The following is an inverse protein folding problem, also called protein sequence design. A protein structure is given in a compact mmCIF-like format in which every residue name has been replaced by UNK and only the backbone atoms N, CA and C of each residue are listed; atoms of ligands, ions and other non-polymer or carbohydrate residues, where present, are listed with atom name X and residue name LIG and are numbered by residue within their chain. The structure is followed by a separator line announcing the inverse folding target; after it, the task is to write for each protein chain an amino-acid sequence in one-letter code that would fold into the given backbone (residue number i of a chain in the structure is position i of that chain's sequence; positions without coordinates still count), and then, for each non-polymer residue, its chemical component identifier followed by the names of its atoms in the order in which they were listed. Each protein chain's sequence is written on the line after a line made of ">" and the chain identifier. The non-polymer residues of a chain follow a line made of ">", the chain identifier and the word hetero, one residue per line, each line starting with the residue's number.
data_IF_627888739417
#
_entry.id   IF_627888739417
#
_cell.length_a   1.000
_cell.length_b   1.000
_cell.length_c   1.000
_cell.angle_alpha   90.00
_cell.angle_beta   90.00
_cell.angle_gamma   90.00
#
_symmetry.space_group_name_H-M   'P 1'
#
loop_
_entity.id
_entity.type
_entity.pdbx_description
1 polymer ?
#
# COMPACT_ATOMS: atom_id res chain seq x y z
N UNK A 1 -80.67 -52.47 -15.04
CA UNK A 1 -82.33 -51.77 -15.07
C UNK A 1 -82.72 -50.67 -13.81
N UNK A 2 -81.70 -49.46 -13.85
CA UNK A 2 -81.80 -48.80 -12.99
C UNK A 2 -83.47 -48.31 -12.61
N UNK A 3 -83.32 -48.06 -11.09
CA UNK A 3 -84.70 -47.80 -10.22
C UNK A 3 -85.17 -46.26 -10.59
N UNK A 4 -86.87 -46.21 -11.46
CA UNK A 4 -86.78 -44.85 -11.61
C UNK A 4 -88.09 -44.65 -10.89
N UNK A 5 -87.73 -43.21 -10.13
CA UNK A 5 -88.13 -42.42 -9.10
C UNK A 5 -88.98 -41.31 -9.55
N UNK A 6 -89.85 -41.12 -8.89
CA UNK A 6 -90.90 -39.94 -9.26
C UNK A 6 -91.53 -38.70 -8.14
N UNK A 7 -90.73 -37.81 -7.68
CA UNK A 7 -90.72 -37.64 -6.34
C UNK A 7 -91.50 -36.52 -6.42
N UNK A 8 -92.90 -35.66 -5.18
CA UNK A 8 -92.77 -34.32 -5.75
C UNK A 8 -92.54 -33.85 -4.50
N UNK A 9 -92.10 -32.38 -4.92
CA UNK A 9 -91.99 -31.25 -3.42
C UNK A 9 -92.87 -31.31 -2.82
N UNK A 10 -93.70 -31.31 -3.02
CA UNK A 10 -95.48 -31.09 -2.23
C UNK A 10 -95.58 -32.08 -1.60
N UNK A 11 -94.85 -33.19 -1.32
CA UNK A 11 -95.16 -34.53 -0.45
C UNK A 11 -96.60 -35.07 -0.92
N UNK A 12 -97.51 -34.65 -1.95
CA UNK A 12 -99.33 -35.18 -1.72
C UNK A 12 -99.27 -36.71 -2.59
N UNK A 13 -98.38 -36.39 -3.84
CA UNK A 13 -98.97 -37.51 -4.37
C UNK A 13 -97.95 -39.02 -4.21
N UNK A 14 -98.47 -39.93 -3.81
CA UNK A 14 -98.02 -41.04 -3.62
C UNK A 14 -98.03 -42.39 -4.60
N UNK A 15 -98.62 -42.14 -5.61
CA UNK A 15 -99.20 -43.15 -6.47
C UNK A 15 -98.22 -43.39 -7.12
N UNK A 16 -96.90 -43.27 -7.05
CA UNK A 16 -95.90 -44.27 -8.13
C UNK A 16 -94.96 -44.61 -7.21
N UNK A 17 -94.95 -44.67 -5.70
CA UNK A 17 -94.20 -45.34 -4.80
C UNK A 17 -93.55 -46.65 -4.55
N UNK A 18 -94.45 -47.37 -5.91
CA UNK A 18 -93.73 -48.61 -5.73
C UNK A 18 -92.93 -49.78 -5.87
N UNK A 19 -91.60 -48.53 -5.80
CA UNK A 19 -90.46 -48.80 -6.12
C UNK A 19 -89.89 -48.62 -4.51
N UNK A 20 -89.00 -49.79 -4.49
CA UNK A 20 -88.03 -49.84 -3.10
C UNK A 20 -86.58 -50.40 -3.55
N UNK A 21 -85.86 -49.14 -2.97
CA UNK A 21 -84.33 -49.37 -3.39
C UNK A 21 -83.87 -50.26 -2.54
N UNK A 22 -83.17 -51.19 -3.33
CA UNK A 22 -82.89 -52.02 -2.46
C UNK A 22 -81.36 -52.36 -2.80
N UNK A 23 -80.11 -52.14 -1.84
CA UNK A 23 -78.73 -52.58 -1.99
C UNK A 23 -78.39 -53.27 -1.00
N UNK A 24 -76.94 -53.96 -0.86
CA UNK A 24 -76.35 -55.18 0.08
C UNK A 24 -75.48 -54.74 0.77
N UNK A 25 -74.63 -54.29 1.95
CA UNK A 25 -73.74 -54.12 2.74
C UNK A 25 -72.75 -54.37 1.58
N UNK A 26 -71.55 -53.81 1.23
CA UNK A 26 -70.40 -53.68 0.78
C UNK A 26 -70.52 -53.33 -1.17
N UNK A 27 -72.21 -53.64 -1.51
CA UNK A 27 -72.07 -52.50 -2.93
C UNK A 27 -71.56 -51.22 -2.80
N UNK A 28 -70.62 -51.41 -3.94
CA UNK A 28 -70.25 -49.94 -4.26
C UNK A 28 -70.50 -49.18 -5.57
N UNK A 29 -70.64 -48.20 -5.84
CA UNK A 29 -71.57 -47.65 -7.10
C UNK A 29 -72.28 -48.09 -7.75
N UNK A 30 -72.58 -49.21 -7.84
CA UNK A 30 -73.86 -50.43 -8.35
C UNK A 30 -75.16 -50.15 -8.04
N UNK A 31 -75.49 -49.31 -7.00
CA UNK A 31 -77.04 -48.71 -6.45
C UNK A 31 -77.18 -47.49 -7.12
N UNK A 32 -78.22 -47.56 -8.19
CA UNK A 32 -78.60 -46.22 -9.08
C UNK A 32 -79.69 -45.70 -8.89
N UNK A 33 -80.28 -44.86 -9.04
CA UNK A 33 -82.07 -44.06 -9.17
C UNK A 33 -81.95 -43.02 -10.32
N UNK A 34 -82.74 -43.19 -11.18
CA UNK A 34 -83.34 -42.46 -11.89
C UNK A 34 -84.29 -41.42 -11.40
N UNK A 35 -83.79 -40.28 -10.90
CA UNK A 35 -85.23 -39.46 -10.33
C UNK A 35 -85.84 -38.14 -10.84
N UNK A 36 -87.05 -38.55 -10.96
CA UNK A 36 -87.61 -36.91 -11.85
C UNK A 36 -88.63 -36.41 -10.67
N UNK A 37 -88.03 -35.20 -10.87
CA UNK A 37 -88.73 -34.08 -9.27
C UNK A 37 -89.68 -33.60 -10.08
N UNK A 38 -91.01 -33.40 -9.26
CA UNK A 38 -92.29 -32.67 -9.66
C UNK A 38 -92.93 -31.92 -8.43
N UNK A 39 -93.30 -30.79 -9.06
CA UNK A 39 -94.16 -29.93 -7.85
C UNK A 39 -95.44 -29.74 -8.47
N UNK A 40 -96.12 -30.85 -7.55
CA UNK A 40 -97.76 -31.22 -8.11
C UNK A 40 -98.18 -31.93 -9.35
N UNK A 41 -97.41 -32.66 -10.18
CA UNK A 41 -97.42 -33.36 -11.20
C UNK A 41 -96.73 -32.16 -12.42
N UNK A 42 -96.46 -31.28 -12.56
CA UNK A 42 -95.38 -30.71 -13.09
C UNK A 42 -93.51 -30.99 -12.78
N UNK A 43 -92.91 -31.40 -13.81
CA UNK A 43 -91.27 -31.00 -13.93
C UNK A 43 -91.11 -29.91 -13.09
N UNK A 44 -90.07 -30.40 -12.06
CA UNK A 44 -89.51 -29.40 -11.20
C UNK A 44 -88.15 -28.76 -11.90
N UNK A 45 -88.12 -27.41 -12.07
CA UNK A 45 -86.72 -26.93 -12.67
C UNK A 45 -85.86 -27.06 -11.45
N UNK A 46 -84.61 -28.24 -11.66
CA UNK A 46 -83.40 -28.11 -10.62
C UNK A 46 -81.99 -27.26 -11.31
N UNK A 47 -82.34 -26.24 -12.02
CA UNK A 47 -81.27 -25.43 -12.60
C UNK A 47 -80.48 -24.26 -11.27
N UNK A 48 -79.43 -24.58 -11.07
CA UNK A 48 -78.78 -24.00 -10.04
C UNK A 48 -79.22 -24.66 -8.28
N UNK A 49 -79.60 -25.36 -8.37
CA UNK A 49 -80.20 -26.07 -7.06
C UNK A 49 -79.18 -27.14 -6.85
N UNK A 50 -78.60 -27.16 -5.70
CA UNK A 50 -77.92 -28.75 -5.30
C UNK A 50 -78.65 -29.78 -4.66
N UNK A 51 -78.37 -30.37 -5.32
CA UNK A 51 -79.21 -32.15 -4.51
C UNK A 51 -78.47 -32.79 -3.48
N UNK A 52 -79.27 -32.97 -2.30
CA UNK A 52 -78.91 -34.02 -1.43
C UNK A 52 -79.37 -34.88 -1.22
N UNK A 53 -79.21 -36.13 -1.64
CA UNK A 53 -79.42 -37.59 -0.41
C UNK A 53 -79.29 -37.30 1.00
N UNK A 54 -80.73 -37.71 0.97
CA UNK A 54 -80.72 -37.35 2.97
C UNK A 54 -81.20 -39.08 3.47
N UNK A 55 -80.91 -39.50 4.41
CA UNK A 55 -81.27 -40.63 4.49
C UNK A 55 -80.91 -41.24 5.54
N UNK A 56 -81.83 -41.75 6.63
CA UNK A 56 -81.86 -41.84 8.12
C UNK A 56 -81.46 -44.25 8.19
N UNK A 57 -80.61 -44.44 8.44
CA UNK A 57 -80.28 -46.43 8.23
C UNK A 57 -81.23 -46.51 9.39
N UNK A 58 -81.08 -48.06 9.42
CA UNK A 58 -81.91 -48.35 10.65
C UNK A 58 -81.43 -48.53 12.28
N UNK A 59 -80.08 -48.18 11.97
CA UNK A 59 -79.51 -47.85 13.69
C UNK A 59 -79.55 -46.36 13.55
N UNK A 60 -80.64 -45.17 13.20
CA UNK A 60 -80.25 -44.06 12.93
C UNK A 60 -78.85 -43.07 12.72
N UNK A 61 -77.93 -44.00 12.48
CA UNK A 61 -76.86 -43.10 12.08
C UNK A 61 -77.25 -42.61 10.41
N UNK A 62 -77.11 -41.18 10.40
CA UNK A 62 -77.37 -40.04 9.49
C UNK A 62 -76.64 -40.04 8.14
N UNK A 63 -77.48 -40.06 6.55
CA UNK A 63 -75.93 -39.94 5.90
C UNK A 63 -76.65 -38.43 4.95
N UNK A 64 -75.81 -37.63 4.45
CA UNK A 64 -76.44 -36.97 3.76
C UNK A 64 -75.43 -36.71 2.81
N UNK A 65 -75.39 -36.75 1.27
CA UNK A 65 -75.06 -36.61 0.07
C UNK A 65 -75.11 -35.98 -0.96
N UNK A 66 -74.31 -35.48 -1.17
CA UNK A 66 -74.33 -34.84 -2.58
C UNK A 66 -73.90 -35.42 -3.97
N UNK A 67 -72.19 -35.98 -3.65
CA UNK A 67 -71.46 -36.16 -4.22
C UNK A 67 -71.88 -37.56 -5.61
N UNK A 68 -72.72 -38.33 -5.37
CA UNK A 68 -73.50 -38.98 -5.85
C UNK A 68 -74.67 -39.01 -6.79
N UNK A 69 -74.76 -37.56 -6.85
CA UNK A 69 -75.67 -36.78 -7.98
C UNK A 69 -75.15 -36.42 -9.26
N UNK A 70 -75.94 -36.98 -10.29
CA UNK A 70 -75.52 -36.29 -11.60
C UNK A 70 -76.28 -36.14 -12.35
N UNK A 71 -76.53 -34.92 -12.60
CA UNK A 71 -77.69 -34.04 -13.36
C UNK A 71 -77.88 -34.61 -14.69
N UNK A 72 -79.23 -34.52 -15.46
CA UNK A 72 -79.08 -35.78 -16.49
C UNK A 72 -79.94 -34.38 -17.50
N UNK A 73 -81.20 -34.04 -17.10
CA UNK A 73 -81.85 -33.07 -17.83
C UNK A 73 -82.89 -31.72 -16.51
N UNK A 74 -81.64 -30.86 -15.97
CA UNK A 74 -82.20 -30.12 -14.61
C UNK A 74 -83.30 -29.52 -15.10
N UNK A 75 -84.15 -29.02 -16.27
CA UNK A 75 -85.46 -28.19 -16.93
C UNK A 75 -86.76 -28.97 -16.60
N UNK A 76 -86.25 -30.94 -16.68
CA UNK A 76 -87.03 -31.52 -16.19
C UNK A 76 -87.19 -32.24 -15.26
N UNK A 77 -86.39 -31.50 -14.30
CA UNK A 77 -86.26 -32.27 -12.94
C UNK A 77 -85.60 -33.58 -12.54
N UNK A 78 -85.11 -34.00 -13.75
CA UNK A 78 -84.21 -35.30 -13.87
C UNK A 78 -83.03 -35.37 -13.48
N UNK A 79 -82.78 -36.27 -12.69
CA UNK A 79 -81.29 -36.86 -12.09
C UNK A 79 -80.75 -37.74 -11.82
N UNK A 80 -80.26 -38.52 -12.17
CA UNK A 80 -79.37 -40.18 -11.45
C UNK A 80 -78.33 -40.16 -9.90
N UNK A 81 -78.85 -40.34 -9.20
CA UNK A 81 -78.75 -40.48 -7.81
C UNK A 81 -77.57 -41.79 -7.36
N UNK A 82 -76.19 -42.00 -7.45
CA UNK A 82 -75.65 -43.27 -7.29
C UNK A 82 -75.27 -43.11 -5.70
N UNK A 83 -76.07 -44.22 -5.08
CA UNK A 83 -75.72 -43.96 -3.41
C UNK A 83 -74.16 -44.53 -2.95
N UNK A 84 -74.05 -43.66 -2.15
CA UNK A 84 -72.84 -44.12 -1.36
C UNK A 84 -72.90 -45.52 -0.08
N UNK A 85 -71.91 -45.95 -0.55
CA UNK A 85 -71.30 -47.10 0.01
C UNK A 85 -72.03 -47.30 1.83
N UNK A 86 -72.17 -45.92 2.22
CA UNK A 86 -72.00 -46.02 3.79
C UNK A 86 -73.89 -45.80 3.79
N UNK A 87 -74.53 -45.36 3.18
CA UNK A 87 -76.27 -45.47 3.12
C UNK A 87 -76.33 -46.79 3.15
N UNK A 88 -75.86 -48.08 2.55
CA UNK A 88 -76.09 -49.74 2.66
C UNK A 88 -74.98 -50.14 3.84
N UNK A 89 -74.28 -49.44 5.05
CA UNK A 89 -73.61 -50.16 5.70
C UNK A 89 -74.64 -50.74 6.84
N UNK A 90 -75.55 -50.60 7.31
CA UNK A 90 -76.27 -51.62 8.22
C UNK A 90 -77.61 -52.36 7.54
N UNK A 91 -77.50 -53.25 7.67
CA UNK A 91 -78.41 -54.13 7.07
C UNK A 91 -80.08 -53.87 7.89
N UNK A 92 -81.06 -53.87 7.01
CA UNK A 92 -82.34 -53.39 7.24
C UNK A 92 -83.05 -52.17 6.47
N UNK A 93 -84.52 -52.07 6.96
CA UNK A 93 -84.79 -50.88 6.50
C UNK A 93 -84.45 -49.72 6.92
N UNK A 94 -84.35 -48.66 6.30
CA UNK A 94 -84.01 -47.53 6.41
C UNK A 94 -85.30 -46.71 6.81
N UNK A 95 -84.28 -45.73 7.73
CA UNK A 95 -85.55 -45.16 8.48
C UNK A 95 -86.61 -43.80 7.97
N UNK A 96 -85.98 -43.46 6.97
CA UNK A 96 -85.95 -42.12 6.53
C UNK A 96 -85.00 -42.28 5.02
N UNK A 97 -85.74 -41.76 3.72
CA UNK A 97 -84.80 -41.73 2.50
C UNK A 97 -85.54 -40.31 1.67
N UNK A 98 -84.78 -39.85 1.85
CA UNK A 98 -85.49 -37.93 0.45
C UNK A 98 -84.36 -37.62 0.04
N UNK A 99 -84.75 -37.11 -1.02
CA UNK A 99 -83.78 -35.73 -1.83
C UNK A 99 -84.21 -34.29 -1.25
N UNK A 100 -83.50 -33.50 -0.87
CA UNK A 100 -83.40 -32.55 -0.38
C UNK A 100 -82.67 -31.20 -1.60
N UNK A 101 -83.54 -30.12 -1.79
CA UNK A 101 -82.91 -29.78 -3.17
C UNK A 101 -82.78 -28.17 -2.31
N UNK A 102 -81.84 -27.51 -2.39
CA UNK A 102 -81.42 -26.26 -1.91
C UNK A 102 -80.56 -25.48 -2.56
N UNK A 103 -80.53 -24.05 -2.44
CA UNK A 103 -80.78 -23.27 -3.71
C UNK A 103 -79.97 -21.97 -2.72
N UNK A 104 -78.72 -21.41 -2.85
CA UNK A 104 -78.10 -20.70 -2.43
C UNK A 104 -77.98 -20.79 -0.81
N UNK A 105 -78.18 -21.70 0.07
CA UNK A 105 -78.07 -21.74 1.48
C UNK A 105 -79.34 -21.36 2.16
N UNK A 106 -80.09 -20.97 1.20
CA UNK A 106 -81.06 -19.81 1.46
C UNK A 106 -82.30 -20.68 1.26
N UNK A 107 -82.74 -21.05 0.65
CA UNK A 107 -84.09 -22.03 -0.01
C UNK A 107 -83.91 -23.62 0.32
N UNK A 108 -84.67 -24.27 0.91
CA UNK A 108 -84.94 -25.58 0.97
C UNK A 108 -86.28 -26.53 0.70
N UNK A 109 -85.96 -27.25 -0.52
CA UNK A 109 -87.41 -28.14 -0.61
C UNK A 109 -87.40 -29.52 -0.17
N UNK A 110 -87.86 -30.79 0.16
CA UNK A 110 -87.39 -31.99 0.31
C UNK A 110 -88.60 -32.95 -0.57
N UNK A 111 -88.53 -33.80 -1.29
CA UNK A 111 -89.56 -34.95 -1.55
C UNK A 111 -90.13 -35.69 -0.48
N UNK A 112 -91.06 -36.46 -0.97
CA UNK A 112 -91.74 -37.59 -0.37
C UNK A 112 -90.64 -38.48 0.24
N UNK A 113 -90.58 -39.11 1.17
CA UNK A 113 -89.61 -39.80 1.95
C UNK A 113 -89.83 -41.37 0.31
N UNK A 114 -89.19 -41.87 0.04
CA UNK A 114 -89.23 -43.40 -0.68
C UNK A 114 -88.67 -44.53 0.52
N UNK A 115 -89.11 -45.53 0.10
CA UNK A 115 -88.61 -47.01 1.02
C UNK A 115 -86.96 -47.20 -0.11
N UNK A 116 -85.94 -47.80 1.21
CA UNK A 116 -84.95 -48.32 0.92
C UNK A 116 -84.36 -49.53 1.97
N UNK A 117 -84.29 -50.50 1.33
CA UNK A 117 -83.77 -51.88 1.76
C UNK A 117 -81.96 -51.97 1.83
N UNK A 118 -81.73 -52.03 2.85
CA UNK A 118 -80.18 -52.79 2.98
C UNK A 118 -80.16 -55.11 3.50
N UNK A 119 -79.77 -55.24 2.13
CA UNK A 119 -79.67 -56.56 3.12
C UNK A 119 -78.46 -56.66 3.57
N UNK A 120 -77.89 -58.03 3.89
CA UNK A 120 -76.62 -58.52 4.56
C UNK A 120 -75.44 -58.72 3.93
N UNK A 121 -74.70 -58.75 4.17
CA UNK A 121 -73.68 -59.42 3.22
C UNK A 121 -73.50 -60.86 3.73
N UNK A 122 -72.55 -61.08 3.00
CA UNK A 122 -72.07 -62.96 3.63
C UNK A 122 -70.69 -62.80 4.76
N UNK A 123 -70.06 -61.83 4.44
CA UNK A 123 -69.02 -61.80 5.65
C UNK A 123 -69.26 -61.35 7.00
N UNK A 124 -69.93 -60.61 7.45
CA UNK A 124 -70.12 -59.77 8.96
C UNK A 124 -71.30 -58.91 9.54
N UNK A 125 -71.66 -58.78 8.41
CA UNK A 125 -72.72 -57.54 8.78
C UNK A 125 -72.62 -56.31 9.65
N UNK A 126 -71.80 -56.11 9.68
CA UNK A 126 -71.34 -54.46 10.15
C UNK A 126 -69.85 -54.11 9.84
N UNK A 127 -69.77 -53.27 9.13
CA UNK A 127 -68.23 -52.68 8.99
C UNK A 127 -68.37 -51.27 8.17
N UNK A 128 -69.15 -50.69 8.36
CA UNK A 128 -68.96 -49.19 7.78
C UNK A 128 -70.44 -48.25 8.33
N UNK A 129 -70.64 -48.17 9.13
CA UNK A 129 -71.91 -47.42 10.11
C UNK A 129 -71.49 -46.27 10.95
N UNK A 130 -70.78 -45.25 9.94
CA UNK A 130 -70.76 -44.21 11.21
C UNK A 130 -72.12 -43.03 10.44
N UNK A 131 -72.03 -41.56 11.05
CA UNK A 131 -72.70 -40.73 10.20
C UNK A 131 -72.02 -40.23 9.16
N UNK A 132 -72.30 -40.25 8.28
CA UNK A 132 -71.42 -39.71 6.36
C UNK A 132 -72.16 -38.37 6.24
N UNK A 133 -71.29 -37.63 6.19
CA UNK A 133 -71.16 -35.87 6.02
C UNK A 133 -70.40 -35.70 4.58
N UNK A 134 -71.26 -35.65 3.20
CA UNK A 134 -70.25 -35.31 2.23
C UNK A 134 -69.27 -34.19 2.58
N UNK A 135 -69.92 -32.96 2.54
CA UNK A 135 -69.30 -31.68 2.58
C UNK A 135 -68.34 -31.69 3.50
N UNK A 136 -68.69 -32.46 4.72
CA UNK A 136 -67.32 -32.49 5.64
C UNK A 136 -66.30 -33.01 5.42
N UNK A 137 -66.53 -34.63 4.57
CA UNK A 137 -65.31 -35.22 3.99
C UNK A 137 -64.86 -34.40 3.37
N UNK A 138 -65.26 -33.69 2.11
CA UNK A 138 -64.40 -32.69 1.68
C UNK A 138 -63.64 -31.79 2.51
N UNK A 139 -63.91 -30.75 3.43
CA UNK A 139 -63.75 -30.13 4.42
C UNK A 139 -62.18 -30.78 4.83
N UNK A 140 -62.62 -32.12 5.60
CA UNK A 140 -61.51 -33.22 6.35
C UNK A 140 -60.00 -32.97 4.89
N UNK A 141 -60.58 -33.39 3.96
CA UNK A 141 -59.41 -33.30 2.41
C UNK A 141 -58.70 -32.32 2.23
N UNK A 142 -59.80 -30.88 2.38
CA UNK A 142 -59.26 -29.80 2.21
C UNK A 142 -58.42 -29.49 3.61
N UNK A 143 -58.34 -29.93 4.66
CA UNK A 143 -57.86 -29.56 5.66
C UNK A 143 -56.39 -30.43 5.79
N UNK A 144 -56.74 -31.08 5.33
CA UNK A 144 -55.29 -32.17 5.27
C UNK A 144 -54.09 -31.75 4.49
N UNK A 145 -54.91 -31.61 2.92
CA UNK A 145 -53.95 -30.75 2.06
C UNK A 145 -53.54 -29.46 2.58
N UNK A 146 -54.11 -29.08 3.42
CA UNK A 146 -53.31 -27.55 3.55
C UNK A 146 -52.32 -27.79 4.57
N UNK A 147 -52.55 -29.06 5.38
CA UNK A 147 -51.50 -29.28 6.39
C UNK A 147 -50.07 -29.84 5.95
N UNK A 148 -50.40 -30.27 4.41
CA UNK A 148 -49.34 -31.35 3.70
C UNK A 148 -48.36 -30.48 3.39
N UNK A 149 -49.55 -28.97 2.55
CA UNK A 149 -48.76 -28.03 1.90
C UNK A 149 -47.72 -27.08 2.93
N UNK A 150 -48.25 -26.71 3.73
CA UNK A 150 -47.51 -26.05 4.84
C UNK A 150 -46.66 -26.82 5.38
N UNK A 151 -46.32 -28.23 6.03
CA UNK A 151 -44.80 -29.06 6.42
C UNK A 151 -43.61 -28.90 4.35
N UNK A 152 -44.70 -28.99 3.51
CA UNK A 152 -43.76 -28.75 2.38
C UNK A 152 -43.29 -27.47 2.29
N UNK A 153 -43.91 -26.46 2.65
CA UNK A 153 -43.19 -25.09 2.58
C UNK A 153 -42.37 -24.56 3.17
N UNK A 154 -42.76 -25.19 4.56
CA UNK A 154 -41.56 -24.96 5.72
C UNK A 154 -40.17 -25.74 5.75
N UNK A 155 -40.38 -27.08 5.21
CA UNK A 155 -39.15 -28.27 4.81
C UNK A 155 -38.40 -27.11 4.12
N UNK A 156 -39.43 -26.62 2.94
CA UNK A 156 -38.32 -25.84 1.73
C UNK A 156 -37.54 -24.56 2.23
N UNK A 157 -38.45 -23.62 3.29
CA UNK A 157 -37.70 -22.67 3.94
C UNK A 157 -36.64 -23.08 4.48
N UNK A 158 -37.01 -23.93 5.37
CA UNK A 158 -35.70 -24.23 6.66
C UNK A 158 -34.26 -24.90 5.92
N UNK A 159 -34.43 -25.87 4.38
CA UNK A 159 -33.50 -25.92 3.73
C UNK A 159 -32.97 -24.76 3.28
N UNK A 160 -33.95 -23.75 2.35
CA UNK A 160 -33.15 -22.38 1.69
C UNK A 160 -32.21 -21.96 3.31
N UNK A 161 -32.96 -21.24 4.53
CA UNK A 161 -32.48 -20.27 5.49
C UNK A 161 -30.87 -21.33 5.84
N UNK A 162 -31.01 -22.80 5.79
CA UNK A 162 -29.69 -23.49 6.55
C UNK A 162 -28.22 -23.01 5.18
N UNK A 163 -28.95 -23.12 3.85
CA UNK A 163 -27.47 -22.95 2.85
C UNK A 163 -27.29 -21.87 2.94
N UNK A 164 -28.54 -20.50 3.47
CA UNK A 164 -28.18 -19.06 3.48
C UNK A 164 -26.79 -18.63 4.61
N UNK A 165 -27.27 -19.87 5.92
CA UNK A 165 -26.47 -19.67 6.78
C UNK A 165 -25.12 -20.27 6.41
N UNK A 166 -24.99 -20.97 5.48
CA UNK A 166 -23.86 -21.63 5.46
C UNK A 166 -22.71 -20.75 4.53
N UNK A 167 -23.44 -20.39 3.58
CA UNK A 167 -23.54 -19.50 2.83
C UNK A 167 -22.38 -18.45 3.41
N UNK A 168 -23.47 -17.38 4.24
CA UNK A 168 -23.21 -16.97 5.03
C UNK A 168 -21.91 -16.63 6.38
N UNK A 169 -21.60 -17.99 6.60
CA UNK A 169 -20.33 -18.37 7.47
C UNK A 169 -19.50 -18.78 6.07
N UNK A 170 -19.29 -18.97 5.19
CA UNK A 170 -18.13 -19.23 4.50
C UNK A 170 -17.20 -18.07 3.57
N UNK A 171 -18.47 -16.94 3.74
CA UNK A 171 -18.14 -15.52 3.08
C UNK A 171 -16.65 -15.15 3.73
N UNK A 172 -15.63 -15.09 2.69
CA UNK A 172 -14.06 -14.22 3.24
C UNK A 172 -14.22 -12.56 2.72
N UNK A 173 -15.43 -12.36 4.13
CA UNK A 173 -14.98 -10.52 4.15
C UNK A 173 -14.50 -10.28 5.19
N UNK A 174 -13.67 -9.23 5.02
CA UNK A 174 -13.71 -8.12 6.21
C UNK A 174 -14.86 -7.27 6.65
N UNK A 175 -15.02 -7.76 7.69
CA UNK A 175 -16.08 -6.95 8.69
C UNK A 175 -15.76 -5.45 8.67
N UNK A 176 -16.80 -4.13 8.77
CA UNK A 176 -16.82 -2.93 8.72
C UNK A 176 -16.04 -2.66 10.13
N UNK A 177 -16.00 -3.21 11.19
CA UNK A 177 -16.03 -3.25 12.75
C UNK A 177 -14.38 -3.62 12.41
N UNK A 178 -13.94 -3.96 11.65
CA UNK A 178 -12.32 -4.78 11.69
C UNK A 178 -12.44 -6.00 11.63
N UNK A 179 -11.77 -6.92 10.82
CA UNK A 179 -11.56 -8.31 11.06
C UNK A 179 -10.20 -8.76 10.75
N UNK A 180 -9.13 -10.02 10.80
CA UNK A 180 -8.30 -10.57 10.23
C UNK A 180 -8.36 -10.90 9.03
N UNK A 181 -7.74 -10.11 7.98
CA UNK A 181 -6.84 -11.11 6.69
C UNK A 181 -5.40 -12.56 7.06
N UNK A 182 -5.92 -13.55 6.66
CA UNK A 182 -5.19 -14.49 6.52
C UNK A 182 -4.97 -14.21 4.88
N UNK A 183 -3.89 -14.12 4.43
CA UNK A 183 -2.75 -14.43 3.50
C UNK A 183 -2.55 -13.07 2.73
N UNK A 184 -2.30 -12.82 1.27
CA UNK A 184 -1.87 -11.64 0.69
C UNK A 184 -2.97 -10.92 0.18
N UNK A 185 -2.87 -9.42 0.43
CA UNK A 185 -3.79 -8.70 -0.17
C UNK A 185 -3.44 -8.75 -1.28
N UNK A 186 -3.94 -8.68 -2.43
CA UNK A 186 -3.80 -8.40 -3.82
C UNK A 186 -4.93 -7.22 -4.47
N UNK A 187 -4.51 -6.28 -4.77
CA UNK A 187 -4.91 -5.31 -5.40
C UNK A 187 -4.83 -5.46 -6.83
N UNK A 188 -6.13 -5.27 -7.79
CA UNK A 188 -6.04 -5.52 -8.83
C UNK A 188 -7.32 -4.91 -9.55
N UNK A 189 -6.90 -3.39 -9.89
CA UNK A 189 -7.44 -2.56 -10.68
C UNK A 189 -7.47 -2.88 -12.21
N UNK A 190 -8.58 -2.80 -13.32
CA UNK A 190 -7.92 -2.47 -14.54
C UNK A 190 -7.29 -1.61 -15.01
N UNK A 191 -6.66 -1.60 -16.13
CA UNK A 191 -6.05 -0.37 -16.72
C UNK A 191 -4.79 0.54 -16.18
N UNK A 192 -4.80 1.45 -16.42
CA UNK A 192 -3.55 3.00 -15.91
C UNK A 192 -3.96 3.26 -14.69
N UNK A 193 -5.02 2.88 -14.01
CA UNK A 193 -5.49 3.66 -12.78
C UNK A 193 -4.65 3.71 -11.79
N UNK A 194 -4.58 4.40 -10.94
CA UNK A 194 -4.28 4.26 -9.78
C UNK A 194 -4.39 3.00 -8.61
N UNK A 195 -3.73 2.05 -8.13
CA UNK A 195 -3.81 1.46 -7.39
C UNK A 195 -3.44 1.87 -5.67
N UNK A 196 -3.99 1.53 -4.95
CA UNK A 196 -3.65 2.59 -3.45
C UNK A 196 -4.56 2.09 -2.37
N UNK A 197 -3.93 1.74 -1.11
CA UNK A 197 -4.35 1.92 -0.02
C UNK A 197 -4.45 3.18 0.31
N UNK A 198 -5.95 3.94 0.75
CA UNK A 198 -6.16 5.37 1.41
C UNK A 198 -6.58 5.01 2.79
N UNK A 199 -6.24 6.54 3.04
CA UNK A 199 -6.22 6.34 4.36
C UNK A 199 -7.12 7.97 4.48
N UNK A 200 -8.34 8.09 4.67
CA UNK A 200 -9.86 8.73 4.87
C UNK A 200 -9.68 9.53 6.46
N UNK A 201 -10.03 10.71 6.47
CA UNK A 201 -10.56 11.18 7.54
C UNK A 201 -11.61 12.18 6.98
N UNK A 202 -12.51 12.02 7.81
CA UNK A 202 -14.31 12.30 7.35
C UNK A 202 -14.69 11.95 6.40
N UNK A 203 -14.21 10.68 5.88
CA UNK A 203 -14.76 10.45 3.93
C UNK A 203 -14.12 10.69 3.21
N UNK A 204 -13.03 12.08 3.47
CA UNK A 204 -11.83 12.70 3.03
C UNK A 204 -10.82 11.85 2.94
N UNK A 205 -9.77 11.70 1.84
CA UNK A 205 -8.75 10.74 1.54
C UNK A 205 -7.48 11.97 1.84
N UNK A 206 -6.95 11.58 2.91
CA UNK A 206 -5.94 12.41 3.30
C UNK A 206 -4.36 11.98 3.08
N UNK A 207 -4.17 10.94 3.09
CA UNK A 207 -2.95 9.96 2.57
C UNK A 207 -3.57 8.64 1.10
N UNK A 208 -2.12 8.07 1.05
CA UNK A 208 -2.25 7.03 0.73
C UNK A 208 -0.87 6.23 -0.14
N UNK A 209 -0.40 4.90 0.35
CA UNK A 209 -0.05 4.34 -0.36
C UNK A 209 -0.14 3.77 -1.76
N UNK A 210 0.35 4.20 -3.14
CA UNK A 210 0.10 4.44 -4.38
C UNK A 210 1.03 3.56 -5.12
N UNK A 211 0.46 2.80 -6.07
CA UNK A 211 1.65 2.26 -7.49
C UNK A 211 0.36 2.23 -9.18
N UNK A 212 1.11 3.66 -9.27
CA UNK A 212 0.93 4.18 -10.69
C UNK A 212 1.20 3.43 -11.82
N UNK A 213 0.22 2.64 -12.21
CA UNK A 213 0.75 2.52 -14.46
C UNK A 213 1.78 1.62 -14.03
N UNK A 214 2.39 0.51 -13.48
CA UNK A 214 3.38 -0.19 -12.84
C UNK A 214 4.77 0.88 -13.06
N UNK A 215 4.54 1.92 -13.15
CA UNK A 215 6.15 3.11 -13.16
C UNK A 215 6.28 3.38 -11.74
N UNK A 216 5.35 4.25 -10.83
CA UNK A 216 5.89 4.66 -9.67
C UNK A 216 4.93 3.71 -8.32
N UNK A 217 5.56 3.85 -8.08
CA UNK A 217 5.59 3.21 -6.03
C UNK A 217 5.65 4.22 -4.95
N UNK A 218 4.82 4.79 -4.37
CA UNK A 218 5.43 6.01 -3.07
C UNK A 218 3.88 6.64 -2.09
N UNK A 219 3.96 7.25 -1.74
CA UNK A 219 3.29 7.33 -0.70
C UNK A 219 2.88 8.95 -1.59
N UNK A 220 1.99 9.28 -1.18
CA UNK A 220 0.79 10.57 -1.75
C UNK A 220 0.03 11.44 -0.21
N UNK A 221 0.55 12.36 0.10
CA UNK A 221 -0.58 13.69 0.87
C UNK A 221 -1.24 14.19 -0.37
N UNK A 222 -2.29 13.92 0.13
CA UNK A 222 -3.26 13.73 -0.74
C UNK A 222 -4.42 15.59 -1.03
N UNK A 223 -3.84 16.02 0.71
CA UNK A 223 -4.40 17.31 0.96
C UNK A 223 -3.63 18.23 0.62
N UNK A 224 -2.05 18.37 0.68
CA UNK A 224 -1.19 19.06 0.35
C UNK A 224 -0.93 18.90 -1.20
N UNK A 225 -1.11 18.02 -1.81
CA UNK A 225 -1.35 17.84 -3.15
C UNK A 225 0.25 17.68 -3.85
N UNK A 226 0.82 16.75 -3.20
CA UNK A 226 2.78 16.69 -3.25
C UNK A 226 2.62 14.92 -3.09
N UNK A 227 3.39 14.49 -3.27
CA UNK A 227 3.83 12.80 -3.63
C UNK A 227 5.22 13.30 -2.50
N UNK A 228 5.05 12.48 -1.20
CA UNK A 228 6.44 12.59 -0.08
C UNK A 228 7.78 11.67 -0.51
N UNK A 229 7.63 10.89 -1.39
CA UNK A 229 8.50 10.22 -2.00
C UNK A 229 8.30 8.88 -2.92
N UNK A 230 8.64 8.70 -3.62
CA UNK A 230 8.38 7.70 -5.30
C UNK A 230 9.68 7.10 -5.57
N UNK A 231 9.01 5.38 -5.94
CA UNK A 231 10.33 4.69 -6.05
C UNK A 231 9.98 4.65 -7.89
N UNK A 232 10.88 5.25 -8.86
CA UNK A 232 10.20 5.39 -10.43
C UNK A 232 10.48 3.34 -10.97
N UNK A 233 9.77 2.82 -11.16
CA UNK A 233 10.11 1.48 -11.37
C UNK A 233 11.55 1.49 -13.00
N UNK A 234 11.12 2.05 -13.73
CA UNK A 234 11.35 2.71 -15.01
C UNK A 234 13.02 2.58 -14.93
N UNK A 235 13.35 3.83 -14.20
CA UNK A 235 14.77 4.29 -14.07
C UNK A 235 15.25 3.74 -12.45
N UNK A 236 14.85 3.00 -11.83
CA UNK A 236 15.19 2.66 -10.66
C UNK A 236 15.54 3.60 -9.90
N UNK A 237 15.00 4.94 -9.86
CA UNK A 237 15.33 6.04 -9.17
C UNK A 237 14.47 6.22 -7.69
N UNK A 238 14.79 6.48 -6.56
CA UNK A 238 14.39 6.14 -5.78
C UNK A 238 14.07 8.26 -5.41
N UNK A 239 13.13 8.76 -5.38
CA UNK A 239 12.70 10.03 -5.28
C UNK A 239 12.05 10.79 -3.85
N UNK A 240 12.80 11.32 -3.20
CA UNK A 240 12.74 11.92 -2.02
C UNK A 240 11.73 13.39 -2.55
N UNK A 241 10.64 13.55 -2.53
CA UNK A 241 9.80 14.69 -3.17
C UNK A 241 9.58 15.94 -2.19
N UNK A 242 9.85 15.56 -0.71
CA UNK A 242 9.41 16.86 0.30
C UNK A 242 10.65 16.15 1.04
N UNK A 243 10.59 17.75 2.09
CA UNK A 243 12.16 17.88 2.92
C UNK A 243 11.79 16.80 3.44
N UNK A 244 13.49 16.18 3.89
CA UNK A 244 13.51 14.37 4.87
C UNK A 244 13.53 15.05 6.37
N UNK A 245 13.07 16.48 6.12
CA UNK A 245 13.79 16.89 7.74
C UNK A 245 12.63 18.25 8.01
N UNK A 246 12.21 18.71 8.56
CA UNK A 246 11.43 20.28 9.16
C UNK A 246 12.78 21.22 9.14
N UNK A 247 12.72 22.45 8.98
CA UNK A 247 13.72 23.23 8.67
C UNK A 247 14.52 23.62 10.15
N UNK A 248 15.70 23.00 9.85
CA UNK A 248 16.82 23.21 11.12
C UNK A 248 17.20 21.80 11.67
N UNK A 249 16.57 20.95 11.01
CA UNK A 249 16.40 19.26 11.56
C UNK A 249 17.61 18.82 11.12
N UNK A 250 18.57 17.28 11.65
CA UNK A 250 19.99 17.23 11.68
C UNK A 250 19.58 15.71 10.77
N UNK A 251 20.08 15.11 10.35
CA UNK A 251 20.07 14.02 9.53
C UNK A 251 22.05 13.00 10.57
N UNK A 252 21.07 11.92 11.32
CA UNK A 252 22.46 11.69 12.24
C UNK A 252 22.54 10.07 11.40
N UNK A 253 23.80 9.87 11.58
CA UNK A 253 24.61 8.30 11.31
C UNK A 253 25.51 8.09 9.86
N UNK A 254 26.40 7.55 9.91
CA UNK A 254 27.20 7.27 9.29
C UNK A 254 26.90 7.16 7.74
N UNK A 255 27.13 7.96 6.36
CA UNK A 255 26.71 7.82 5.18
C UNK A 255 27.73 7.53 4.34
N UNK A 256 28.03 6.69 3.07
CA UNK A 256 28.93 6.43 2.35
C UNK A 256 28.19 6.44 0.78
N UNK A 257 28.68 7.29 0.60
CA UNK A 257 28.65 7.40 -1.45
C UNK A 257 29.32 6.81 -2.07
N UNK A 258 29.34 5.67 -2.83
CA UNK A 258 30.64 4.72 -3.84
C UNK A 258 30.51 5.62 -5.10
N UNK A 259 29.71 6.57 -5.39
CA UNK A 259 29.76 7.26 -6.41
C UNK A 259 29.76 8.78 -6.19
N UNK A 260 30.19 9.55 -6.94
CA UNK A 260 30.34 11.31 -7.02
C UNK A 260 29.03 12.22 -6.01
N UNK A 261 29.07 12.53 -5.54
CA UNK A 261 28.06 13.67 -4.74
C UNK A 261 28.39 15.08 -4.95
N UNK A 262 27.09 15.63 -5.64
CA UNK A 262 26.78 16.84 -5.69
C UNK A 262 25.84 17.43 -4.50
N UNK A 263 26.40 18.35 -3.94
CA UNK A 263 25.68 19.50 -3.22
C UNK A 263 25.57 20.39 -2.90
N UNK A 264 24.66 21.64 -3.19
CA UNK A 264 23.81 22.16 -3.63
C UNK A 264 22.72 23.05 -2.91
N UNK A 265 23.13 24.21 -2.60
CA UNK A 265 21.99 25.19 -1.71
C UNK A 265 22.55 26.77 -1.62
N UNK A 266 21.21 27.04 -1.57
CA UNK A 266 21.09 28.68 -1.47
C UNK A 266 22.23 29.15 -1.40
N UNK A 267 22.67 28.94 0.39
CA UNK A 267 23.89 29.46 0.63
C UNK A 267 25.45 29.16 0.51
N UNK A 268 25.24 28.03 -0.31
CA UNK A 268 26.64 26.92 -0.89
C UNK A 268 27.74 26.79 0.66
N UNK A 269 27.26 26.79 1.65
CA UNK A 269 28.53 26.83 2.52
C UNK A 269 27.78 25.36 3.50
N UNK A 270 28.94 24.68 3.84
CA UNK A 270 28.87 23.23 4.67
C UNK A 270 30.06 23.81 5.28
N UNK A 271 29.99 22.99 6.56
CA UNK A 271 30.81 22.82 7.75
C UNK A 271 31.55 21.40 7.73
N UNK A 272 32.85 20.94 7.97
CA UNK A 272 33.36 20.31 8.24
C UNK A 272 34.15 20.06 9.56
N UNK A 273 33.69 19.49 10.22
CA UNK A 273 33.67 19.51 11.90
C UNK A 273 33.02 18.62 12.91
N UNK A 274 33.92 17.86 13.61
CA UNK A 274 33.50 17.04 14.67
C UNK A 274 32.01 17.39 15.33
N UNK A 275 30.92 16.70 15.41
CA UNK A 275 29.78 16.87 16.28
C UNK A 275 29.71 16.46 17.80
N UNK A 276 30.01 17.01 18.64
CA UNK A 276 29.80 16.48 20.30
C UNK A 276 28.31 17.33 20.67
N UNK A 277 27.75 17.13 20.94
CA UNK A 277 26.47 17.28 21.67
C UNK A 277 26.65 18.58 22.32
N UNK A 278 25.92 20.18 22.88
CA UNK A 278 26.13 20.93 23.35
C UNK A 278 27.60 21.54 23.55
N UNK A 279 28.57 21.55 22.33
CA UNK A 279 29.14 22.15 22.07
C UNK A 279 30.07 22.52 21.04
N UNK A 280 30.57 23.54 20.55
CA UNK A 280 30.91 23.91 19.53
C UNK A 280 32.08 23.27 19.32
N UNK A 281 32.62 22.92 18.20
CA UNK A 281 33.45 22.05 18.16
C UNK A 281 34.43 22.79 16.94
N UNK A 282 35.99 23.29 16.50
CA UNK A 282 36.58 23.59 15.87
C UNK A 282 36.64 22.84 14.72
N UNK A 283 36.76 23.24 13.65
CA UNK A 283 36.83 22.50 11.86
C UNK A 283 36.99 23.89 10.66
N UNK A 284 36.36 23.26 9.44
CA UNK A 284 36.18 24.54 8.73
C UNK A 284 34.71 24.54 8.33
N UNK A 285 34.74 25.91 7.30
CA UNK A 285 33.79 26.05 6.60
C UNK A 285 33.75 26.02 5.01
N UNK A 286 33.36 25.44 4.29
CA UNK A 286 33.37 25.80 3.03
C UNK A 286 32.08 26.83 2.35
N UNK A 287 32.83 26.90 1.91
CA UNK A 287 31.76 28.53 0.76
C UNK A 287 31.97 28.44 -0.46
N UNK A 288 31.35 28.46 -1.50
CA UNK A 288 31.15 29.10 -2.72
C UNK A 288 31.02 30.62 -2.53
N UNK A 289 31.52 31.54 -3.00
CA UNK A 289 31.18 32.62 -3.51
C UNK A 289 30.39 33.00 -5.15
N UNK A 290 28.83 32.86 -4.95
CA UNK A 290 28.94 33.10 -6.38
C UNK A 290 29.12 34.39 -7.20
N UNK A 291 29.24 35.78 -6.00
CA UNK A 291 29.56 37.10 -6.53
C UNK A 291 30.80 37.32 -7.20
N UNK A 292 31.30 36.84 -6.29
CA UNK A 292 32.90 36.98 -6.65
C UNK A 292 33.69 35.92 -7.48
N UNK A 293 32.87 35.03 -7.35
CA UNK A 293 33.11 33.78 -8.46
C UNK A 293 35.00 32.93 -7.51
N UNK A 294 34.31 32.66 -6.13
CA UNK A 294 36.04 31.58 -5.92
C UNK A 294 34.76 30.57 -4.61
N UNK A 295 35.97 29.83 -4.61
CA UNK A 295 35.94 28.84 -3.85
C UNK A 295 36.49 28.92 -2.61
N UNK A 296 35.89 29.15 -0.86
CA UNK A 296 36.95 29.62 -0.15
C UNK A 296 36.59 28.52 0.95
N UNK A 297 37.88 28.07 2.02
CA UNK A 297 37.97 27.64 3.32
C UNK A 297 38.46 28.37 4.30
N UNK A 298 37.37 28.41 5.43
CA UNK A 298 37.75 29.45 6.77
C UNK A 298 37.91 28.58 7.68
N UNK A 299 38.70 28.88 8.86
CA UNK A 299 39.22 28.09 9.80
C UNK A 299 37.32 28.15 10.62
N UNK A 300 36.98 27.79 12.07
CA UNK A 300 35.80 27.60 12.59
C UNK A 300 36.26 28.49 14.43
N UNK A 301 35.82 28.84 14.98
CA UNK A 301 35.99 29.09 16.08
C UNK A 301 34.89 28.32 16.90
N UNK A 302 35.87 28.80 18.56
CA UNK A 302 34.97 28.10 19.54
C UNK A 302 33.12 28.52 19.43
N UNK A 303 32.86 29.50 18.82
CA UNK A 303 31.36 29.89 18.74
C UNK A 303 30.71 29.53 17.85
N UNK A 304 31.42 28.73 17.23
CA UNK A 304 31.03 27.94 15.67
C UNK A 304 30.72 28.63 14.54
N UNK A 305 31.15 30.19 14.75
CA UNK A 305 31.49 31.36 13.26
C UNK A 305 32.83 30.93 12.42
N UNK A 306 32.88 31.16 11.33
CA UNK A 306 33.60 31.23 10.60
C UNK A 306 34.73 32.71 10.51
N UNK A 307 36.26 32.29 10.87
CA UNK A 307 36.82 33.78 10.48
C UNK A 307 37.53 34.07 9.00
N UNK A 308 36.83 34.41 8.22
CA UNK A 308 37.21 34.81 6.83
C UNK A 308 38.60 35.86 6.58
N UNK A 309 38.70 35.82 7.52
CA UNK A 309 39.92 36.99 7.33
C UNK A 309 41.50 36.56 7.42
N UNK A 310 41.33 35.03 7.51
CA UNK A 310 41.75 33.90 7.55
C UNK A 310 41.58 32.67 6.58
N UNK A 311 41.05 32.72 5.75
CA UNK A 311 40.58 32.62 4.72
C UNK A 311 41.54 31.74 3.85
N UNK A 312 41.47 30.74 2.94
CA UNK A 312 42.41 30.11 1.51
C UNK A 312 40.95 30.15 0.42
N UNK A 313 41.06 30.87 -0.51
CA UNK A 313 40.21 31.31 -1.30
C UNK A 313 41.06 30.80 -2.91
N UNK A 314 39.83 30.25 -3.83
CA UNK A 314 40.53 29.90 -5.22
C UNK A 314 39.47 30.97 -6.18
N UNK A 315 40.31 32.02 -6.99
CA UNK A 315 39.37 32.74 -7.48
C UNK A 315 38.86 31.55 -8.64
N UNK A 316 37.50 31.53 -9.11
CA UNK A 316 37.02 31.07 -10.51
C UNK A 316 37.63 31.24 -11.85
N UNK A 317 37.63 32.95 -11.89
CA UNK A 317 38.17 34.12 -12.71
C UNK A 317 39.41 34.14 -12.93
N UNK A 318 39.94 33.92 -12.40
CA UNK A 318 41.74 34.18 -12.10
C UNK A 318 42.42 32.78 -12.04
N UNK A 319 41.85 31.82 -11.51
CA UNK A 319 42.86 30.65 -11.06
C UNK A 319 43.80 31.07 -9.61
N UNK A 320 43.35 32.52 -8.98
CA UNK A 320 44.45 32.53 -8.22
C UNK A 320 44.17 32.26 -6.79
N UNK A 321 44.88 31.33 -6.40
CA UNK A 321 45.14 31.03 -5.09
C UNK A 321 45.55 32.07 -3.63
N UNK A 322 44.18 32.13 -3.16
CA UNK A 322 44.76 33.24 -2.17
C UNK A 322 44.84 32.87 -1.01
N UNK A 323 45.98 33.16 0.26
CA UNK A 323 46.29 32.73 0.88
C UNK A 323 46.88 33.77 2.23
N UNK A 324 45.64 33.72 3.80
CA UNK A 324 46.62 34.90 4.83
C UNK A 324 47.82 34.39 4.90
N UNK A 325 48.72 33.38 5.28
CA UNK A 325 49.99 33.09 5.66
C UNK A 325 50.29 31.36 5.21
N UNK A 326 51.43 31.62 4.38
CA UNK A 326 51.42 30.18 3.84
C UNK A 326 53.10 30.07 4.69
N UNK A 327 52.80 28.77 5.62
CA UNK A 327 53.74 28.26 6.12
C UNK A 327 54.72 26.79 5.76
N UNK A 328 55.39 26.96 4.90
CA UNK A 328 56.43 25.44 4.13
C UNK A 328 56.93 24.88 5.10
N UNK A 329 56.78 24.09 5.95
CA UNK A 329 57.39 22.78 6.75
C UNK A 329 58.64 22.39 5.30
N UNK A 330 59.78 22.85 5.56
CA UNK A 330 61.12 22.41 4.52
C UNK A 330 61.12 20.82 4.45
N UNK A 331 59.97 20.07 3.40
CA UNK A 331 61.10 18.96 2.58
C UNK A 331 61.92 19.37 2.36
N UNK A 332 63.15 18.15 2.34
CA UNK A 332 64.48 18.77 1.32
C UNK A 332 64.52 19.24 0.12
N UNK A 333 63.66 19.52 -0.37
CA UNK A 333 63.57 20.14 -1.80
C UNK A 333 63.15 21.68 -1.94
N UNK A 334 62.49 21.95 -0.96
CA UNK A 334 62.02 23.74 -1.12
C UNK A 334 62.53 24.68 -1.38
N UNK A 335 62.75 24.69 -2.77
CA UNK A 335 63.22 25.80 -3.39
C UNK A 335 62.95 27.37 -3.00
N UNK A 336 62.40 27.54 -2.26
CA UNK A 336 62.09 28.79 -0.92
C UNK A 336 63.63 28.87 -0.50
N UNK A 337 63.94 30.50 -1.02
CA UNK A 337 65.49 30.91 -0.58
C UNK A 337 65.22 30.21 0.71
N UNK A 338 66.28 29.03 1.35
CA UNK A 338 66.45 28.58 2.62
C UNK A 338 67.58 29.72 3.30
N UNK A 339 67.11 30.46 3.90
CA UNK A 339 68.17 31.66 5.22
C UNK A 339 69.27 31.09 5.48
N UNK A 340 68.97 29.57 5.58
CA UNK A 340 70.08 28.72 6.42
C UNK A 340 71.46 28.34 6.49
N UNK A 341 71.67 29.10 5.07
CA UNK A 341 73.15 29.49 5.01
C UNK A 341 73.56 31.15 4.98
N UNK A 342 73.01 31.43 4.78
CA UNK A 342 72.92 33.42 5.10
C UNK A 342 73.83 33.48 6.68
N UNK A 343 74.70 34.57 6.30
CA UNK A 343 75.46 34.59 7.49
C UNK A 343 76.66 35.22 6.97
N UNK A 344 77.31 35.71 8.16
CA UNK A 344 79.03 36.48 7.85
C UNK A 344 80.00 35.48 8.27
N UNK A 345 81.04 34.97 7.45
CA UNK A 345 81.97 34.11 8.05
C UNK A 345 83.28 34.63 7.97
N UNK A 346 83.98 34.50 9.26
CA UNK A 346 85.47 35.67 9.31
C UNK A 346 86.68 34.21 8.07
N UNK A 347 87.10 35.18 7.63
CA UNK A 347 88.22 34.61 6.65
C UNK A 347 89.71 34.53 7.48
N UNK A 348 90.37 33.20 7.82
CA UNK A 348 91.42 33.40 8.37
C UNK A 348 92.69 33.20 7.19
N UNK A 349 93.45 34.25 7.34
CA UNK A 349 94.57 34.80 6.30
C UNK A 349 95.54 33.32 6.49
N UNK A 350 96.17 32.97 5.52
CA UNK A 350 97.59 31.79 5.51
C UNK A 350 98.93 32.94 6.27
N UNK A 351 99.74 32.26 6.49
CA UNK A 351 101.51 33.18 6.76
C UNK A 351 101.68 33.58 5.67
N UNK A 352 101.52 34.04 4.28
CA UNK A 352 101.38 34.25 3.26
C UNK A 352 101.02 35.30 2.42
N UNK A 353 99.95 35.72 3.81
CA UNK A 353 99.21 37.46 4.16
C UNK A 353 99.24 38.05 5.32
N UNK A 354 98.96 39.52 4.65
CA UNK A 354 98.84 39.63 6.32
C UNK A 354 97.57 40.84 6.07
N UNK A 355 96.49 40.86 7.12
CA UNK A 355 95.29 41.60 7.14
C UNK A 355 96.05 43.11 7.25
N UNK A 356 96.00 44.21 5.92
CA UNK A 356 96.30 45.71 5.93
C UNK A 356 95.60 46.64 7.27
N UNK A 357 94.31 46.32 7.44
CA UNK A 357 94.02 47.06 8.33
C UNK A 357 92.87 45.77 9.15
N UNK A 358 93.37 46.79 10.66
CA UNK A 358 92.40 45.97 11.93
C UNK A 358 90.80 46.25 11.69
N UNK A 359 90.63 47.16 11.08
CA UNK A 359 89.09 47.77 11.00
C UNK A 359 88.00 47.02 10.06
N UNK A 360 89.00 46.53 9.19
CA UNK A 360 88.10 45.81 7.83
C UNK A 360 88.80 44.34 7.77
N UNK A 361 88.50 43.52 8.55
CA UNK A 361 88.34 42.04 8.74
C UNK A 361 88.23 41.18 7.72
N UNK A 362 88.80 40.33 7.04
CA UNK A 362 88.62 39.61 6.13
C UNK A 362 87.81 38.28 6.36
N UNK A 363 86.58 38.66 5.36
CA UNK A 363 84.92 38.28 5.34
C UNK A 363 84.88 37.77 4.04
N UNK A 364 83.49 37.07 4.10
CA UNK A 364 82.34 36.39 3.01
C UNK A 364 80.97 36.37 3.69
N UNK A 365 80.45 37.28 3.56
CA UNK A 365 78.77 37.68 3.56
C UNK A 365 77.81 36.89 2.25
N UNK A 366 77.02 35.93 3.36
CA UNK A 366 76.13 34.80 2.14
C UNK A 366 74.69 35.78 2.45
N UNK A 367 74.24 36.36 1.18
CA UNK A 367 72.61 36.46 0.79
C UNK A 367 72.44 35.63 -0.41
N UNK A 368 71.34 34.65 0.18
CA UNK A 368 70.38 33.48 -0.68
C UNK A 368 71.64 33.09 -1.83
N UNK A 369 71.83 33.14 -2.83
CA UNK A 369 73.30 32.61 -4.20
C UNK A 369 74.06 33.54 -4.18
N UNK A 370 73.91 34.61 -3.59
CA UNK A 370 75.32 35.87 -3.75
C UNK A 370 75.90 36.04 -2.31
N UNK A 371 77.14 35.83 -2.70
CA UNK A 371 78.38 35.88 -1.73
C UNK A 371 79.23 37.42 -2.04
N UNK A 372 79.35 38.39 -1.30
CA UNK A 372 80.55 38.85 -1.28
C UNK A 372 81.27 39.07 -0.45
N UNK A 373 82.70 38.82 -0.63
CA UNK A 373 84.22 38.21 0.03
C UNK A 373 84.82 40.03 0.20
N UNK A 374 85.04 40.27 1.04
CA UNK A 374 86.06 42.10 1.42
C UNK A 374 87.04 41.59 2.58
N UNK A 375 88.15 42.03 2.15
CA UNK A 375 89.36 42.70 2.60
C UNK A 375 89.70 43.15 2.41
N UNK A 376 91.09 43.66 3.35
CA UNK A 376 92.18 44.60 2.76
C UNK A 376 93.86 44.03 3.26
N UNK A 377 93.98 43.52 2.68
CA UNK A 377 95.60 42.43 2.10
C UNK A 377 96.59 42.60 1.83
N UNK A 378 97.68 42.70 2.42
CA UNK A 378 99.14 42.71 1.64
C UNK A 378 99.84 41.00 1.30
N UNK A 379 99.39 40.75 0.17
CA UNK A 379 100.63 38.87 0.04
C UNK A 379 102.12 39.59 0.31
N UNK A 380 102.47 38.98 1.93
CA UNK A 380 103.77 38.94 1.95
C UNK A 380 105.11 38.92 0.92
N UNK A 381 106.07 39.71 1.34
CA UNK A 381 106.94 40.22 0.49
C UNK A 381 108.16 38.49 0.50
N UNK A 382 108.43 37.66 -0.58
CA UNK A 382 109.16 36.51 0.31
C UNK A 382 108.18 34.98 0.38
N UNK A 383 106.56 35.37 0.15
CA UNK A 383 105.69 34.36 0.22
C UNK A 383 105.66 33.33 -0.49
N UNK A 384 105.85 32.06 -0.45
CA UNK A 384 105.71 30.53 -1.36
C UNK A 384 104.98 30.59 -2.37
N UNK A 385 103.45 30.20 -1.75
CA UNK A 385 101.99 30.43 -2.25
C UNK A 385 101.52 31.71 -2.68
N UNK A 386 101.02 31.83 -3.46
CA UNK A 386 99.80 33.23 -3.89
C UNK A 386 98.53 32.55 -3.55
N UNK A 387 98.36 31.70 -2.38
CA UNK A 387 97.43 31.59 -1.76
C UNK A 387 96.97 32.26 -0.32
N UNK A 388 96.41 33.09 -0.07
CA UNK A 388 96.06 34.15 0.64
C UNK A 388 95.09 33.83 2.15
N UNK A 389 93.85 32.99 1.43
CA UNK A 389 92.75 32.29 2.64
C UNK A 389 91.90 31.08 1.74
N UNK A 390 91.22 30.49 2.13
CA UNK A 390 90.16 29.86 1.95
C UNK A 390 88.91 29.78 2.60
N UNK A 391 87.91 29.90 1.44
CA UNK A 391 86.62 29.90 1.79
C UNK A 391 86.25 28.66 2.14
N UNK A 392 85.03 28.63 3.57
CA UNK A 392 83.96 27.63 3.62
C UNK A 392 83.41 27.49 2.91
N UNK A 393 82.94 25.46 2.98
CA UNK A 393 82.21 24.99 1.69
C UNK A 393 80.92 25.81 1.68
N UNK A 394 80.44 26.87 2.30
CA UNK A 394 78.96 27.49 1.80
C UNK A 394 79.12 28.74 1.38
N UNK A 395 80.21 29.38 0.77
CA UNK A 395 80.86 30.56 0.71
C UNK A 395 81.83 30.39 -0.78
N UNK A 396 81.42 29.14 -1.08
CA UNK A 396 82.62 28.61 -2.47
C UNK A 396 81.99 29.53 -3.80
N UNK A 397 82.22 29.82 -4.39
CA UNK A 397 81.94 30.31 -6.19
C UNK A 397 81.80 28.92 -6.38
N UNK A 398 80.76 29.01 -7.60
CA UNK A 398 80.22 27.98 -8.55
C UNK A 398 81.42 28.30 -9.27
N UNK A 399 82.12 28.99 -9.89
CA UNK A 399 82.81 29.27 -10.69
C UNK A 399 84.08 29.72 -10.20
N UNK A 400 85.35 29.95 -11.06
CA UNK A 400 86.50 30.49 -10.35
C UNK A 400 86.41 31.97 -11.46
N UNK A 401 86.67 32.77 -10.12
CA UNK A 401 86.27 34.06 -10.35
C UNK A 401 87.83 34.87 -10.46
N UNK A 402 87.72 35.30 -11.75
CA UNK A 402 89.54 36.08 -11.77
C UNK A 402 89.54 37.98 -12.08
N UNK A 403 90.05 38.65 -10.75
CA UNK A 403 89.93 39.78 -11.14
C UNK A 403 91.14 40.43 -10.68
N UNK A 404 91.00 42.19 -11.33
CA UNK A 404 92.23 42.75 -11.26
C UNK A 404 91.77 43.66 -10.12
N UNK A 405 92.64 43.84 -9.32
CA UNK A 405 92.59 44.90 -8.14
C UNK A 405 93.27 46.33 -8.62
N UNK A 406 93.43 47.40 -7.84
CA UNK A 406 94.28 48.31 -8.07
C UNK A 406 94.83 48.27 -5.86
N UNK A 407 95.88 48.29 -6.01
CA UNK A 407 97.03 48.58 -4.90
C UNK A 407 97.22 49.86 -4.78
N UNK A 408 97.49 50.32 -2.69
CA UNK A 408 97.01 51.45 -2.73
C UNK A 408 98.40 52.45 -3.08
N UNK A 409 99.42 51.46 -3.98
CA UNK A 409 100.42 52.82 -4.93
C UNK A 409 100.22 52.70 -6.31
N UNK A 410 98.87 52.00 -6.34
CA UNK A 410 98.31 52.31 -8.21
C UNK A 410 99.00 51.23 -8.78
N UNK A 411 99.45 49.96 -8.30
CA UNK A 411 99.75 48.59 -9.18
C UNK A 411 98.77 47.97 -9.51
N UNK A 412 98.55 47.34 -10.38
CA UNK A 412 97.34 46.07 -10.35
C UNK A 412 97.95 44.59 -9.83
N UNK A 413 97.02 44.54 -9.26
CA UNK A 413 97.13 42.88 -8.60
C UNK A 413 96.03 41.78 -8.93
N UNK A 414 96.41 41.22 -9.72
CA UNK A 414 94.92 39.49 -9.89
C UNK A 414 94.90 39.04 -8.97
N UNK A 415 93.83 38.69 -9.08
CA UNK A 415 93.11 38.19 -7.67
C UNK A 415 92.15 36.85 -7.93
N UNK A 416 92.63 35.53 -8.06
CA UNK A 416 91.44 34.65 -8.36
C UNK A 416 90.93 33.92 -6.85
N UNK A 417 89.82 33.55 -7.40
CA UNK A 417 88.80 33.88 -5.88
C UNK A 417 88.38 31.75 -6.89
N UNK A 418 88.71 30.90 -6.69
CA UNK A 418 88.67 29.70 -7.44
C UNK A 418 87.24 29.22 -6.68
N UNK A 419 86.86 27.93 -7.76
CA UNK A 419 85.62 27.29 -7.28
C UNK A 419 85.72 26.40 -6.46
N UNK A 420 86.80 26.02 -5.82
CA UNK A 420 87.57 24.58 -4.77
C UNK A 420 87.88 26.01 -3.19
N UNK A 421 87.12 27.14 -3.62
CA UNK A 421 87.57 27.99 -2.30
C UNK A 421 89.13 28.67 -1.90
N UNK A 422 89.56 28.78 -2.88
CA UNK A 422 90.98 29.37 -2.84
C UNK A 422 91.10 30.35 -3.52
N UNK A 423 91.52 31.45 -2.72
CA UNK A 423 91.78 32.76 -2.69
C UNK A 423 92.91 33.07 -2.79
N UNK A 424 94.09 33.74 -3.69
CA UNK A 424 94.58 33.08 -4.75
C UNK A 424 95.03 34.86 -4.84
N UNK A 425 96.25 35.78 -4.67
CA UNK A 425 96.88 36.84 -4.96
C UNK A 425 98.06 36.61 -5.30
N UNK A 426 98.48 37.28 -6.77
CA UNK A 426 99.36 36.69 -7.51
C UNK A 426 100.79 38.03 -7.35
N UNK A 427 100.57 39.01 -7.20
CA UNK A 427 101.37 40.18 -6.62
C UNK A 427 101.88 40.54 -4.87
N UNK A 428 103.25 40.08 -4.84
CA UNK A 428 103.44 40.13 -3.12
C UNK A 428 104.11 41.91 -2.71
N UNK A 429 103.45 41.85 -1.96
CA UNK A 429 104.47 43.29 -1.03
C UNK A 429 102.98 44.59 -1.71
N UNK A 430 102.01 44.38 -2.20
CA UNK A 430 101.04 45.65 -2.71
C UNK A 430 99.85 45.07 -1.51
N UNK A 431 99.69 46.33 -0.52
CA UNK A 431 98.55 46.31 -0.32
C UNK A 431 96.94 46.66 -1.27
N UNK A 432 96.22 46.04 -1.06
CA UNK A 432 94.79 45.83 -2.24
C UNK A 432 93.63 45.60 -1.40
N UNK A 433 92.77 46.62 -1.54
CA UNK A 433 91.14 46.49 -1.07
C UNK A 433 90.80 45.01 -2.45
N UNK A 434 90.08 44.24 -1.62
CA UNK A 434 89.44 43.03 -2.72
C UNK A 434 88.10 43.67 -2.66
N UNK A 435 86.96 43.80 -2.88
CA UNK A 435 85.73 43.38 -2.55
C UNK A 435 85.39 42.89 -3.98
N UNK A 436 84.20 41.66 -3.94
CA UNK A 436 83.84 40.63 -5.10
C UNK A 436 82.78 39.87 -4.76
N UNK A 437 81.72 40.10 -5.42
CA UNK A 437 80.39 39.54 -5.58
C UNK A 437 80.52 38.25 -6.30
N UNK A 438 80.02 37.51 -5.94
CA UNK A 438 80.08 36.48 -7.20
C UNK A 438 78.73 34.94 -6.53
N UNK A 439 78.43 34.33 -7.27
CA UNK A 439 77.48 33.56 -7.13
C UNK A 439 77.96 32.15 -6.77
N UNK A 440 77.42 31.73 -5.87
CA UNK A 440 77.37 30.42 -5.13
C UNK A 440 76.38 29.29 -5.03
N UNK A 441 76.76 27.67 -5.33
CA UNK A 441 75.71 26.84 -5.46
C UNK A 441 74.76 26.62 -4.11
#
# INVERSE_FOLDING_TARGET
>A
MKIKLVLDINKTQQAQLNAVVTGRQGDKGTVTVNVFVVDGGVPYNLTGNTIYYEGLKPNNAYVRDTSGVKIINATQGNFEYTFRPETFGVAGIGKRSYFSIEQGGTVRASTQDFGLITLADAMTGNTMSGPYISELEELINLAQWLVDDINSRWTSINTQLTQLQNKLNTMDVVKRSGDTMTGPLSINGAGASTKKLAFQKDGTEVFNLYAFSNTHFGVRDVIGNKNVWEYNTTTGEFNVLTPMRSAGGVFTGQTTFDAPITIRGSAAAWDMRPYASGAYSKGVRHTINTTNNFYAVAPIDETGAANWSNQMALYGNTGVLDVRDLNIRVGANSNVVTKLKDGLATLILTENATNANSGYMPIADRRGNTVTVRMEVTRNVGSASALICTLPVDVRPANTVSMNFLANDGSVVGVNITWDGKVEMYTTGKQTKIVATYVVN
#
